data_IF_851088098144
#
_entry.id   IF_851088098144
#
_cell.length_a   1.000
_cell.length_b   1.000
_cell.length_c   1.000
_cell.angle_alpha   90.00
_cell.angle_beta   90.00
_cell.angle_gamma   90.00
#
_symmetry.space_group_name_H-M   'P 1'
#
loop_
_entity.id
_entity.type
_entity.pdbx_description
1 polymer ?
#
# COMPACT_ATOMS: atom_id res chain seq x y z
N UNK A 1 -7.06 -7.03 -1.99
CA UNK A 1 -7.93 -7.17 -0.25
C UNK A 1 -8.50 -8.62 -0.07
N UNK A 2 -8.14 -9.22 0.71
CA UNK A 2 -8.92 -10.90 0.81
C UNK A 2 -10.07 -10.36 1.29
N UNK A 3 -11.21 -9.91 1.33
CA UNK A 3 -12.66 -10.06 1.57
C UNK A 3 -13.04 -11.56 2.05
N UNK A 4 -12.96 -12.40 2.63
CA UNK A 4 -13.07 -13.83 3.31
C UNK A 4 -13.19 -13.65 4.38
N UNK A 5 -14.63 -13.94 5.19
CA UNK A 5 -14.91 -15.30 6.53
C UNK A 5 -14.28 -16.19 6.04
N UNK A 6 -13.29 -17.01 7.05
CA UNK A 6 -13.17 -18.59 7.06
C UNK A 6 -14.09 -19.35 6.52
N UNK A 7 -13.55 -20.30 5.52
CA UNK A 7 -14.43 -21.19 5.27
C UNK A 7 -15.10 -22.01 6.39
N UNK A 8 -15.75 -22.20 7.05
CA UNK A 8 -16.02 -22.77 8.27
C UNK A 8 -15.98 -24.43 7.86
N UNK A 9 -15.37 -25.16 7.49
CA UNK A 9 -15.68 -26.52 8.29
C UNK A 9 -14.66 -26.68 9.77
N UNK A 10 -15.51 -26.16 10.28
CA UNK A 10 -14.72 -26.72 11.93
C UNK A 10 -15.22 -28.08 12.01
N UNK A 11 -15.44 -29.26 11.01
CA UNK A 11 -15.43 -30.59 11.46
C UNK A 11 -13.61 -31.16 11.18
N UNK A 12 -13.20 -30.56 10.18
CA UNK A 12 -11.98 -31.38 9.45
C UNK A 12 -10.66 -30.56 10.45
N UNK A 13 -9.99 -31.38 11.51
CA UNK A 13 -9.15 -31.27 12.26
C UNK A 13 -7.85 -31.01 11.21
N UNK A 14 -8.10 -31.32 9.95
CA UNK A 14 -6.89 -31.78 9.09
C UNK A 14 -6.97 -30.38 8.12
N UNK A 15 -7.54 -29.40 8.25
CA UNK A 15 -8.12 -28.10 6.77
C UNK A 15 -9.30 -27.05 7.57
N UNK A 16 -8.69 -26.73 8.56
CA UNK A 16 -9.10 -25.61 9.61
C UNK A 16 -7.74 -24.45 9.55
N UNK A 17 -8.48 -23.53 8.79
CA UNK A 17 -7.15 -22.40 8.66
C UNK A 17 -7.09 -21.83 7.27
N UNK A 18 -6.01 -21.16 7.02
CA UNK A 18 -5.62 -20.46 5.83
C UNK A 18 -4.23 -21.01 5.04
N UNK A 19 -4.26 -20.95 4.12
CA UNK A 19 -2.89 -21.42 3.26
C UNK A 19 -2.70 -20.04 2.35
N UNK A 20 -1.46 -20.13 2.39
CA UNK A 20 -0.53 -18.75 1.20
C UNK A 20 0.38 -20.39 0.79
N UNK A 21 0.05 -19.86 -0.73
CA UNK A 21 1.23 -20.83 -1.69
C UNK A 21 1.52 -19.67 -2.93
N UNK A 22 2.01 -20.81 -3.55
CA UNK A 22 2.33 -20.17 -4.66
C UNK A 22 2.95 -21.48 -5.71
N UNK A 23 2.66 -21.29 -7.21
CA UNK A 23 3.05 -21.87 -8.46
C UNK A 23 3.72 -21.29 -9.12
N UNK A 24 4.64 -22.26 -9.97
CA UNK A 24 5.75 -21.62 -11.05
C UNK A 24 5.32 -22.76 -11.60
N UNK A 25 4.67 -22.28 -13.42
CA UNK A 25 3.78 -22.72 -14.00
C UNK A 25 2.58 -23.71 -13.71
N UNK A 26 2.45 -25.39 -13.36
CA UNK A 26 1.47 -26.21 -13.01
C UNK A 26 2.20 -26.43 -11.34
N UNK A 27 3.59 -26.25 -10.94
CA UNK A 27 3.93 -26.90 -9.53
C UNK A 27 3.46 -26.14 -8.74
N UNK A 28 3.42 -26.22 -7.43
CA UNK A 28 2.50 -25.78 -6.38
C UNK A 28 3.75 -25.82 -5.81
N UNK A 29 3.70 -24.80 -4.61
CA UNK A 29 4.62 -24.79 -3.62
C UNK A 29 4.10 -24.30 -2.54
N UNK A 30 4.16 -24.66 -1.26
CA UNK A 30 2.74 -24.47 0.23
C UNK A 30 4.17 -23.53 0.94
N UNK A 31 3.74 -22.10 1.00
CA UNK A 31 4.96 -21.13 1.85
C UNK A 31 4.93 -21.01 3.30
N UNK A 32 3.33 -20.89 3.66
CA UNK A 32 2.26 -20.36 5.02
C UNK A 32 1.37 -21.52 4.99
N UNK A 33 1.11 -22.27 6.24
CA UNK A 33 -0.21 -22.24 6.81
C UNK A 33 -0.24 -22.06 7.96
N UNK A 34 -1.60 -21.10 8.08
CA UNK A 34 -1.78 -20.77 9.36
C UNK A 34 -3.29 -21.75 10.12
N UNK A 35 -2.97 -22.40 10.65
CA UNK A 35 -3.55 -23.52 11.17
C UNK A 35 -4.84 -22.83 12.23
N UNK A 36 -6.03 -22.98 12.51
CA UNK A 36 -7.29 -22.31 13.24
C UNK A 36 -6.85 -22.97 14.55
N UNK A 37 -6.01 -23.63 14.92
CA UNK A 37 -6.30 -24.62 16.19
C UNK A 37 -6.35 -23.60 17.53
N UNK A 38 -7.37 -23.55 17.93
CA UNK A 38 -7.82 -23.12 18.89
C UNK A 38 -6.99 -23.77 20.27
N UNK A 39 -5.25 -23.34 20.26
CA UNK A 39 -4.21 -22.89 21.35
C UNK A 39 -4.87 -21.72 22.48
N UNK A 40 -4.43 -21.79 23.69
CA UNK A 40 -5.07 -21.41 25.04
C UNK A 40 -4.64 -19.53 24.55
N UNK A 41 -3.50 -19.53 23.12
CA UNK A 41 -3.40 -17.79 22.94
C UNK A 41 -4.45 -16.90 21.55
N UNK A 42 -5.45 -17.81 21.68
CA UNK A 42 -6.44 -17.28 20.66
C UNK A 42 -6.16 -17.36 18.91
N UNK A 43 -6.92 -17.47 18.18
CA UNK A 43 -6.62 -17.82 16.55
C UNK A 43 -5.77 -16.69 15.89
N UNK A 44 -4.63 -17.39 15.29
CA UNK A 44 -4.17 -16.08 14.44
C UNK A 44 -5.34 -16.05 13.45
N UNK A 45 -5.98 -14.59 13.13
CA UNK A 45 -7.11 -14.74 12.04
C UNK A 45 -6.33 -13.40 11.32
N UNK A 46 -6.28 -14.16 9.74
CA UNK A 46 -6.75 -12.83 9.01
C UNK A 46 -8.08 -12.06 8.85
N UNK A 47 -7.90 -10.94 9.57
CA UNK A 47 -8.91 -10.11 9.70
C UNK A 47 -9.59 -9.62 8.16
N UNK A 48 -10.95 -9.75 8.61
CA UNK A 48 -11.59 -9.36 6.99
C UNK A 48 -11.18 -7.59 6.53
N UNK A 49 -10.74 -7.81 5.36
CA UNK A 49 -9.90 -6.75 4.92
C UNK A 49 -8.82 -6.30 5.27
N UNK A 50 -7.97 -7.27 5.80
CA UNK A 50 -6.60 -6.84 6.97
C UNK A 50 -5.53 -7.03 5.50
N UNK A 51 -4.69 -6.01 6.11
CA UNK A 51 -3.61 -6.34 6.01
C UNK A 51 -2.31 -6.70 6.00
N UNK A 52 -1.72 -8.20 5.43
CA UNK A 52 -0.56 -8.80 5.63
C UNK A 52 0.52 -9.27 4.71
N UNK A 53 2.03 -8.48 5.67
CA UNK A 53 3.16 -8.28 5.19
C UNK A 53 3.76 -10.12 5.03
N UNK A 54 3.91 -10.37 4.30
CA UNK A 54 5.23 -11.52 4.06
C UNK A 54 5.75 -10.99 3.46
N UNK A 55 7.14 -10.77 4.28
CA UNK A 55 9.01 -10.73 3.78
C UNK A 55 9.82 -12.06 3.72
N UNK A 56 10.35 -12.71 2.88
CA UNK A 56 11.34 -13.32 3.23
C UNK A 56 12.59 -12.51 3.11
N UNK A 57 12.91 -13.47 4.08
CA UNK A 57 14.33 -13.36 5.03
C UNK A 57 15.67 -14.01 4.49
N UNK A 58 16.77 -13.71 4.11
CA UNK A 58 17.94 -14.23 3.50
C UNK A 58 18.79 -14.85 5.40
N UNK A 59 18.91 -16.03 5.68
CA UNK A 59 19.33 -16.76 7.00
C UNK A 59 20.35 -16.87 7.22
N UNK A 60 21.11 -16.97 6.06
CA UNK A 60 22.27 -16.59 6.34
C UNK A 60 23.58 -16.33 5.85
N UNK A 61 24.82 -15.67 6.04
CA UNK A 61 25.40 -15.23 7.91
C UNK A 61 24.64 -13.91 8.51
N UNK A 62 24.28 -14.49 9.57
CA UNK A 62 23.79 -13.50 10.54
C UNK A 62 24.58 -12.07 10.20
N UNK A 63 24.01 -10.79 10.29
CA UNK A 63 22.88 -10.11 11.71
C UNK A 63 21.38 -11.11 11.52
N UNK A 64 20.87 -11.15 12.54
CA UNK A 64 19.29 -11.33 12.26
C UNK A 64 18.45 -10.30 12.47
N UNK A 65 19.19 -9.57 11.08
CA UNK A 65 17.83 -8.18 10.96
C UNK A 65 17.04 -8.39 9.64
N UNK A 66 15.52 -7.83 9.64
CA UNK A 66 14.68 -7.69 8.74
C UNK A 66 15.88 -7.06 7.33
N UNK A 67 16.14 -8.05 6.71
CA UNK A 67 16.98 -7.37 5.35
C UNK A 67 16.30 -7.21 4.02
N UNK A 68 14.63 -7.46 4.34
CA UNK A 68 14.11 -6.94 2.87
C UNK A 68 14.16 -5.46 2.97
N UNK A 69 14.64 -4.78 1.79
CA UNK A 69 14.70 -3.95 1.29
C UNK A 69 13.94 -2.28 2.00
N UNK A 70 12.73 -2.75 2.74
CA UNK A 70 11.78 -1.82 2.82
C UNK A 70 11.36 -1.83 4.56
N UNK A 71 12.22 -2.52 4.86
CA UNK A 71 11.85 -3.27 6.66
C UNK A 71 11.77 -1.93 7.50
N UNK A 72 12.05 -0.49 7.21
CA UNK A 72 12.43 0.36 7.98
C UNK A 72 11.14 1.43 7.16
N UNK A 73 10.50 1.02 6.33
CA UNK A 73 9.53 1.77 6.00
C UNK A 73 8.23 2.10 7.11
N UNK A 74 7.78 3.21 7.44
CA UNK A 74 7.24 3.96 8.31
C UNK A 74 5.52 3.07 8.08
N UNK A 75 5.55 2.27 9.29
CA UNK A 75 3.94 1.79 9.03
C UNK A 75 3.34 2.46 10.29
N UNK A 76 3.51 3.39 11.13
CA UNK A 76 2.89 3.68 12.03
C UNK A 76 4.10 4.69 12.98
N UNK A 77 3.18 5.35 14.24
CA UNK A 77 4.54 5.71 14.83
C UNK A 77 5.31 4.92 15.61
N UNK A 78 6.66 5.53 15.44
CA UNK A 78 7.47 3.94 16.38
C UNK A 78 7.43 2.73 15.78
N UNK A 79 6.33 2.53 14.47
CA UNK A 79 6.87 1.19 14.38
C UNK A 79 7.18 1.46 12.37
N UNK A 80 7.88 0.61 12.06
CA UNK A 80 8.46 -0.05 10.29
C UNK A 80 7.59 -1.28 10.24
N UNK A 81 7.85 -1.78 8.76
CA UNK A 81 7.50 -2.58 8.25
C UNK A 81 8.37 -3.94 8.81
N UNK A 82 8.59 -4.50 9.75
CA UNK A 82 8.71 -5.45 9.75
C UNK A 82 7.62 -6.49 9.52
N UNK A 83 7.92 -7.61 8.86
CA UNK A 83 6.54 -8.21 8.31
C UNK A 83 5.47 -9.09 9.18
N UNK A 84 4.64 -8.65 9.03
CA UNK A 84 3.24 -9.52 10.07
C UNK A 84 3.94 -11.24 9.94
N UNK A 85 4.32 -11.80 9.46
CA UNK A 85 4.66 -12.87 9.41
C UNK A 85 6.50 -12.83 9.01
N UNK A 86 7.29 -12.94 9.57
CA UNK A 86 8.72 -13.23 9.14
C UNK A 86 8.50 -14.82 8.74
N UNK A 87 8.09 -15.03 7.15
CA UNK A 87 8.63 -16.03 6.98
C UNK A 87 9.87 -16.05 6.70
N UNK A 88 10.71 -16.90 7.42
CA UNK A 88 12.31 -17.08 7.03
C UNK A 88 11.48 -18.52 6.17
N UNK A 89 11.68 -18.49 4.32
CA UNK A 89 11.62 -18.99 3.80
C UNK A 89 13.20 -19.45 3.56
N UNK A 90 13.28 -20.31 4.54
CA UNK A 90 14.81 -20.75 5.14
C UNK A 90 15.07 -22.51 5.38
N UNK A 91 16.27 -22.86 5.00
CA UNK A 91 17.18 -22.28 4.15
C UNK A 91 17.20 -22.72 2.24
N UNK A 92 17.40 -22.11 1.65
CA UNK A 92 18.53 -22.93 0.21
C UNK A 92 17.88 -24.65 0.95
N UNK A 93 17.05 -25.07 0.12
CA UNK A 93 17.06 -26.25 -0.98
C UNK A 93 17.83 -25.76 -2.06
N UNK A 94 19.17 -26.11 -2.43
CA UNK A 94 19.63 -25.93 -3.89
C UNK A 94 19.21 -26.21 -4.57
N UNK A 95 17.53 -26.37 -4.70
CA UNK A 95 16.88 -27.25 -5.82
C UNK A 95 15.46 -25.79 -6.35
N UNK A 96 15.11 -24.66 -4.61
CA UNK A 96 14.08 -23.86 -4.71
C UNK A 96 14.25 -22.76 -4.34
N UNK A 97 15.52 -22.27 -4.02
CA UNK A 97 15.74 -20.33 -4.05
C UNK A 97 14.76 -19.51 -3.12
N UNK A 98 14.82 -18.29 -3.54
CA UNK A 98 14.00 -17.52 -3.42
C UNK A 98 12.75 -17.09 -4.22
N UNK A 99 11.74 -16.78 -3.42
CA UNK A 99 10.42 -16.69 -4.62
C UNK A 99 10.84 -16.89 -6.18
N UNK A 100 10.70 -17.40 -6.93
CA UNK A 100 10.48 -17.32 -8.37
C UNK A 100 10.39 -15.81 -8.80
N UNK A 101 10.68 -15.30 -9.67
CA UNK A 101 9.84 -14.25 -10.40
C UNK A 101 8.87 -14.43 -10.86
N UNK A 102 8.75 -15.27 -11.37
CA UNK A 102 7.52 -15.66 -12.28
C UNK A 102 6.65 -16.12 -11.34
N UNK A 103 6.46 -16.20 -10.36
CA UNK A 103 5.62 -17.10 -9.60
C UNK A 103 3.80 -16.44 -9.33
N UNK A 104 2.70 -17.19 -9.35
CA UNK A 104 1.84 -17.44 -9.07
C UNK A 104 1.49 -17.36 -7.75
N UNK A 105 0.76 -16.59 -6.80
CA UNK A 105 0.29 -16.35 -5.39
C UNK A 105 -0.96 -16.49 -5.24
N UNK A 106 -1.33 -17.70 -3.78
CA UNK A 106 -2.77 -17.46 -3.91
C UNK A 106 -3.17 -17.61 -2.18
N UNK A 107 -4.43 -17.26 -1.88
CA UNK A 107 -4.75 -17.45 -0.41
C UNK A 107 -5.94 -18.27 -0.76
N UNK A 108 -5.93 -19.57 0.18
CA UNK A 108 -7.08 -20.29 0.56
C UNK A 108 -7.42 -20.53 2.27
N UNK A 109 -9.08 -20.30 1.45
CA UNK A 109 -9.76 -20.66 2.89
C UNK A 109 -9.69 -21.86 3.66
N UNK A 110 -8.61 -22.72 3.36
CA UNK A 110 -8.23 -23.84 4.09
C UNK A 110 -6.65 -24.51 4.52
N UNK A 111 -6.02 -24.69 5.26
CA UNK A 111 -4.78 -25.39 5.82
C UNK A 111 -4.18 -26.34 4.61
N UNK A 112 -5.72 -27.28 3.93
CA UNK A 112 -5.40 -28.20 3.23
C UNK A 112 -4.42 -27.96 1.83
N UNK A 113 -3.74 -28.84 1.61
CA UNK A 113 -2.77 -28.67 -0.02
C UNK A 113 -3.63 -28.95 -0.78
N UNK A 114 -3.78 -28.25 -2.29
CA UNK A 114 -3.93 -28.77 -3.60
C UNK A 114 -5.09 -28.76 -3.64
N UNK A 115 -6.53 -27.90 -2.40
CA UNK A 115 -7.71 -27.91 -2.49
C UNK A 115 -8.66 -26.94 -4.04
N UNK A 116 -9.32 -26.62 -4.33
CA UNK A 116 -9.94 -25.12 -5.03
C UNK A 116 -10.34 -23.99 -4.23
N UNK A 117 -10.36 -24.19 -3.42
CA UNK A 117 -10.59 -23.52 -2.13
C UNK A 117 -10.04 -21.96 -2.07
N UNK A 118 -9.57 -21.54 -3.16
CA UNK A 118 -9.27 -20.33 -3.27
C UNK A 118 -9.80 -19.18 -3.13
N UNK A 119 -9.04 -18.29 -2.67
CA UNK A 119 -10.21 -16.77 -2.04
C UNK A 119 -9.89 -15.75 -3.03
N UNK A 120 -8.40 -15.68 -3.28
CA UNK A 120 -8.03 -14.75 -3.98
C UNK A 120 -6.61 -15.10 -4.72
N UNK A 121 -6.18 -14.48 -6.08
CA UNK A 121 -4.51 -15.15 -6.52
C UNK A 121 -4.45 -13.91 -7.70
N UNK A 122 -2.73 -13.79 -7.14
CA UNK A 122 -2.35 -13.29 -8.47
C UNK A 122 -0.94 -13.56 -9.16
N UNK A 123 -0.69 -14.12 -10.56
CA UNK A 123 0.27 -14.61 -11.03
C UNK A 123 0.30 -14.12 -12.53
N UNK A 124 1.73 -14.50 -12.63
CA UNK A 124 2.39 -13.95 -14.32
C UNK A 124 1.41 -15.40 -15.37
N UNK A 125 1.32 -14.88 -16.31
CA UNK A 125 0.72 -15.29 -17.48
C UNK A 125 1.47 -16.64 -18.06
N UNK A 126 2.20 -16.89 -17.42
CA UNK A 126 3.62 -18.15 -17.30
C UNK A 126 2.67 -19.36 -16.55
N UNK A 127 2.08 -18.90 -15.23
CA UNK A 127 0.97 -20.07 -14.42
C UNK A 127 -0.20 -20.80 -15.12
N UNK A 128 0.36 -21.97 -15.51
CA UNK A 128 -0.65 -22.37 -15.96
C UNK A 128 -1.70 -23.43 -15.10
N UNK A 129 -1.38 -23.34 -13.53
CA UNK A 129 -2.14 -23.36 -12.53
C UNK A 129 -3.36 -22.49 -12.06
N UNK A 130 -4.88 -22.89 -12.63
CA UNK A 130 -5.11 -21.75 -12.43
C UNK A 130 -5.71 -21.34 -11.08
N UNK A 131 -5.53 -22.05 -10.11
CA UNK A 131 -5.76 -21.69 -8.59
C UNK A 131 -4.51 -20.46 -7.91
N UNK A 132 -3.85 -20.15 -8.65
CA UNK A 132 -2.89 -19.06 -8.77
C UNK A 132 -1.98 -17.87 -9.88
N UNK A 133 -3.31 -18.09 -10.71
CA UNK A 133 -3.66 -16.78 -11.29
C UNK A 133 -4.45 -16.68 -11.77
N UNK A 134 -5.30 -15.14 -11.84
CA UNK A 134 -6.52 -15.00 -12.56
C UNK A 134 -6.60 -14.17 -14.04
N UNK A 135 -7.37 -14.77 -14.63
CA UNK A 135 -7.85 -14.63 -16.09
C UNK A 135 -6.31 -14.56 -16.86
N UNK A 136 -5.66 -13.56 -17.24
CA UNK A 136 -4.94 -13.41 -18.49
C UNK A 136 -3.65 -13.30 -17.80
N UNK A 137 -3.25 -12.91 -16.37
CA UNK A 137 -2.11 -12.83 -15.75
C UNK A 137 -1.25 -11.87 -15.66
N UNK A 138 -0.51 -11.86 -15.10
CA UNK A 138 0.50 -10.51 -14.90
C UNK A 138 1.68 -10.61 -16.39
N UNK A 139 1.98 -9.82 -16.80
CA UNK A 139 3.26 -9.15 -18.15
C UNK A 139 4.27 -9.26 -17.56
N UNK A 140 5.86 -9.50 -17.53
CA UNK A 140 5.73 -10.33 -18.89
C UNK A 140 5.61 -11.86 -18.43
N UNK A 141 4.94 -13.23 -19.24
CA UNK A 141 4.84 -14.17 -18.95
C UNK A 141 5.91 -14.94 -17.87
N UNK A 142 7.20 -14.75 -18.20
CA UNK A 142 8.31 -15.20 -17.01
C UNK A 142 8.76 -14.52 -15.92
N UNK A 143 7.71 -13.66 -15.58
CA UNK A 143 8.60 -12.39 -14.34
C UNK A 143 9.51 -11.43 -14.77
N UNK A 144 9.41 -10.13 -14.14
CA UNK A 144 10.07 -9.16 -13.92
C UNK A 144 10.98 -9.34 -13.55
N UNK A 145 12.46 -9.48 -14.27
CA UNK A 145 13.61 -10.22 -14.09
C UNK A 145 14.39 -8.68 -13.89
N UNK A 146 14.37 -7.33 -14.20
CA UNK A 146 15.21 -6.39 -14.32
C UNK A 146 15.21 -6.13 -13.33
N UNK A 147 16.39 -5.84 -12.63
CA UNK A 147 16.59 -5.46 -11.23
C UNK A 147 16.18 -4.24 -11.02
N UNK A 148 15.89 -3.51 -9.69
CA UNK A 148 15.23 -2.76 -9.54
C UNK A 148 14.04 -2.60 -8.17
N UNK A 149 13.94 -1.38 -8.10
CA UNK A 149 12.50 -1.52 -6.40
C UNK A 149 10.98 -0.79 -7.60
N UNK A 150 10.39 -2.01 -7.66
CA UNK A 150 8.79 -2.65 -8.21
C UNK A 150 8.14 -3.03 -7.37
N UNK A 151 6.83 -3.28 -7.62
CA UNK A 151 5.85 -4.03 -7.08
C UNK A 151 5.00 -4.07 -8.36
N UNK A 152 4.28 -5.00 -8.40
CA UNK A 152 2.89 -5.12 -8.49
C UNK A 152 1.36 -4.71 -7.36
N UNK A 153 0.70 -3.83 -7.96
CA UNK A 153 0.02 -3.01 -6.98
C UNK A 153 -1.40 -3.13 -7.88
N UNK A 154 -2.40 -3.58 -6.77
CA UNK A 154 -3.55 -3.45 -7.28
C UNK A 154 -4.54 -2.09 -7.29
N UNK A 155 -4.83 -2.10 -8.47
CA UNK A 155 -5.39 -0.50 -9.17
C UNK A 155 -6.73 -0.87 -7.81
N UNK A 156 -7.03 0.74 -7.46
CA UNK A 156 -8.61 0.83 -7.00
C UNK A 156 -9.30 1.25 -7.95
N UNK A 157 -10.53 1.11 -7.35
CA UNK A 157 -11.63 1.09 -8.25
C UNK A 157 -12.65 2.39 -7.61
N UNK A 158 -13.93 2.55 -7.57
CA UNK A 158 -14.56 3.38 -6.50
C UNK A 158 -15.69 2.23 -5.44
N UNK A 159 -15.10 1.22 -5.69
CA UNK A 159 -15.37 0.33 -4.37
C UNK A 159 -14.45 0.05 -3.78
N UNK A 160 -13.45 0.51 -4.31
CA UNK A 160 -12.37 0.03 -3.40
C UNK A 160 -11.03 -1.02 -4.28
N UNK A 161 -9.77 -2.22 -4.03
CA UNK A 161 -9.45 -2.56 -4.92
C UNK A 161 -9.81 -3.44 -6.11
N UNK A 162 -9.55 -3.11 -7.19
CA UNK A 162 -10.32 -3.83 -8.42
C UNK A 162 -9.61 -4.93 -8.13
N UNK A 163 -10.93 -5.98 -8.55
CA UNK A 163 -11.17 -7.70 -8.47
C UNK A 163 -12.07 -7.46 -9.65
N UNK A 164 -11.91 -7.71 -10.94
CA UNK A 164 -12.32 -8.41 -12.15
C UNK A 164 -12.23 -9.51 -12.06
N UNK A 165 -11.61 -10.30 -11.73
CA UNK A 165 -11.11 -11.95 -12.04
C UNK A 165 -10.26 -12.00 -12.84
N UNK A 166 -9.31 -10.90 -13.42
CA UNK A 166 -8.08 -10.82 -14.25
C UNK A 166 -6.95 -9.84 -13.90
N UNK A 167 -6.03 -10.82 -13.34
CA UNK A 167 -5.13 -10.04 -12.68
C UNK A 167 -3.96 -8.73 -13.41
N UNK A 168 -4.54 -8.93 -15.18
CA UNK A 168 -3.69 -8.34 -16.03
C UNK A 168 -4.23 -6.78 -15.87
N UNK A 169 -5.93 -6.91 -15.54
CA UNK A 169 -6.88 -5.71 -15.68
C UNK A 169 -7.17 -5.28 -14.14
N UNK A 170 -6.69 -5.84 -13.16
CA UNK A 170 -6.47 -5.48 -11.52
C UNK A 170 -5.09 -4.78 -11.14
N UNK A 171 -4.02 -5.04 -11.82
CA UNK A 171 -2.84 -4.90 -11.24
C UNK A 171 -1.66 -4.05 -12.19
N UNK A 172 -1.46 -3.07 -11.86
CA UNK A 172 0.10 -2.35 -12.22
C UNK A 172 1.18 -2.35 -11.75
N UNK A 173 2.09 -2.27 -12.54
CA UNK A 173 3.39 -2.36 -12.54
C UNK A 173 3.96 -1.02 -12.21
N UNK A 174 4.47 -0.96 -10.71
CA UNK A 174 5.32 0.36 -10.47
C UNK A 174 6.57 0.01 -10.26
N UNK A 175 7.42 1.54 -10.45
CA UNK A 175 8.38 1.45 -10.15
C UNK A 175 9.18 2.89 -9.90
N UNK A 176 10.06 3.06 -8.84
CA UNK A 176 10.71 4.11 -8.27
C UNK A 176 11.20 4.96 -9.52
N UNK A 177 11.30 4.48 -10.69
CA UNK A 177 11.71 5.52 -11.69
C UNK A 177 10.81 5.99 -13.00
N UNK A 178 9.27 4.57 -12.89
CA UNK A 178 8.59 4.94 -13.69
C UNK A 178 9.15 4.08 -15.62
N UNK A 179 9.94 3.32 -14.95
CA UNK A 179 10.34 2.61 -16.83
C UNK A 179 10.38 1.46 -16.86
N UNK A 180 10.76 1.21 -18.48
CA UNK A 180 10.31 -0.22 -19.05
C UNK A 180 11.46 -1.36 -18.08
N UNK A 181 10.62 -2.12 -17.35
CA UNK A 181 11.10 -3.46 -16.84
C UNK A 181 10.84 -4.35 -17.32
N UNK A 182 11.86 -5.58 -18.19
CA UNK A 182 11.35 -6.63 -18.80
C UNK A 182 10.39 -6.37 -19.63
N UNK A 183 10.26 -5.29 -20.64
CA UNK A 183 9.46 -5.50 -21.45
C UNK A 183 8.41 -4.61 -21.30
N UNK A 184 7.88 -4.24 -20.16
CA UNK A 184 6.83 -4.06 -19.45
C UNK A 184 6.86 -2.57 -18.92
N UNK A 185 6.03 -1.58 -19.60
CA UNK A 185 5.81 -0.23 -18.94
C UNK A 185 5.83 -0.45 -17.49
N UNK A 186 6.48 0.09 -16.67
CA UNK A 186 5.98 0.46 -15.09
C UNK A 186 5.65 2.00 -14.97
N UNK A 187 4.79 1.89 -14.36
CA UNK A 187 4.12 3.45 -13.66
C UNK A 187 5.01 4.40 -12.60
N UNK A 188 5.46 5.41 -12.78
CA UNK A 188 6.65 6.01 -11.61
C UNK A 188 5.30 5.39 -10.09
N UNK A 189 6.08 5.48 -9.22
CA UNK A 189 5.23 4.96 -8.11
C UNK A 189 6.23 4.52 -6.96
N UNK A 190 5.91 3.93 -5.94
CA UNK A 190 6.36 3.14 -4.58
C UNK A 190 6.15 2.14 -4.61
N UNK A 191 6.77 1.14 -4.61
CA UNK A 191 6.23 -0.25 -3.66
C UNK A 191 6.22 0.29 -1.85
N UNK A 192 4.96 1.01 -2.07
CA UNK A 192 4.86 1.55 -0.55
C UNK A 192 3.95 0.45 0.14
N UNK A 193 4.88 -0.31 1.30
CA UNK A 193 3.78 -1.64 2.06
C UNK A 193 2.99 -1.10 2.74
N UNK A 194 2.41 -2.03 3.09
CA UNK A 194 1.03 -2.17 4.11
C UNK A 194 1.16 -3.48 4.69
N UNK A 195 1.05 -2.79 6.00
CA UNK A 195 0.53 -3.91 7.21
C UNK A 195 -0.27 -3.89 7.98
N UNK A 196 -1.09 -4.74 8.50
CA UNK A 196 -2.39 -4.87 9.57
C UNK A 196 -1.37 -4.73 10.52
N UNK A 197 -2.72 -4.89 11.81
CA UNK A 197 -2.58 -5.42 12.99
C UNK A 197 -2.06 -7.46 13.13
N UNK A 198 -0.83 -6.92 13.69
CA UNK A 198 -0.71 -9.00 14.40
C UNK A 198 -1.02 -8.95 15.52
N UNK A 199 -2.09 -10.10 15.65
CA UNK A 199 -2.79 -10.57 16.32
C UNK A 199 -1.59 -11.39 17.30
N UNK A 200 -0.30 -11.14 16.96
CA UNK A 200 0.26 -12.20 18.12
C UNK A 200 -0.04 -11.63 20.05
N UNK A 201 -0.36 -13.31 20.35
CA UNK A 201 -0.67 -12.86 21.94
C UNK A 201 0.05 -11.78 23.19
N UNK A 202 0.79 -11.31 22.77
CA UNK A 202 1.38 -10.17 23.66
C UNK A 202 1.34 -8.73 23.41
N UNK A 203 1.50 -8.14 21.78
CA UNK A 203 1.44 -7.05 21.69
C UNK A 203 0.77 -6.91 20.27
N UNK A 204 -0.46 -5.85 20.38
CA UNK A 204 -1.22 -5.33 19.07
C UNK A 204 -0.52 -4.28 18.67
N UNK A 205 0.68 -4.36 17.65
CA UNK A 205 1.11 -3.45 17.04
C UNK A 205 0.73 -3.43 15.97
N UNK A 206 -0.50 -2.23 15.17
CA UNK A 206 -1.13 -2.15 14.45
C UNK A 206 -0.59 -1.19 13.15
N UNK A 207 -0.82 -1.26 12.34
CA UNK A 207 -0.25 -0.21 11.24
C UNK A 207 -1.22 0.89 10.42
N UNK A 208 -1.16 2.09 9.92
CA UNK A 208 -2.33 2.28 9.27
C UNK A 208 -3.41 1.65 8.46
N UNK A 209 -4.71 2.24 8.55
CA UNK A 209 -5.34 0.88 7.95
C UNK A 209 -6.50 1.50 6.86
N UNK A 210 -6.45 1.23 5.92
CA UNK A 210 -7.90 2.49 5.25
C UNK A 210 -8.94 2.89 6.09
N UNK A 211 -9.34 3.78 6.31
CA UNK A 211 -10.83 4.49 6.91
C UNK A 211 -10.92 5.40 5.96
N UNK A 212 -11.27 5.39 4.52
CA UNK A 212 -11.78 6.07 3.83
C UNK A 212 -13.29 6.55 3.87
N UNK A 213 -14.39 5.73 4.69
CA UNK A 213 -15.68 5.72 5.37
C UNK A 213 -15.75 6.49 6.57
N UNK A 214 -14.79 6.48 7.21
CA UNK A 214 -14.75 7.66 8.45
C UNK A 214 -13.68 8.29 8.64
N UNK A 215 -13.07 9.22 7.44
CA UNK A 215 -12.37 10.23 7.90
C UNK A 215 -12.88 10.48 6.86
N UNK A 216 -13.71 11.90 7.04
CA UNK A 216 -14.07 12.61 6.15
C UNK A 216 -13.34 14.09 5.72
N UNK A 217 -13.71 14.08 4.45
CA UNK A 217 -12.75 14.92 3.52
C UNK A 217 -13.58 15.87 3.25
N UNK A 218 -13.32 17.60 3.33
CA UNK A 218 -13.60 18.74 3.29
C UNK A 218 -12.44 19.69 2.71
N UNK A 219 -13.26 21.05 1.84
CA UNK A 219 -12.29 22.22 1.84
C UNK A 219 -11.81 23.06 2.61
N UNK A 220 -10.53 23.62 2.93
CA UNK A 220 -10.19 24.44 3.41
C UNK A 220 -10.74 25.75 4.09
N UNK A 221 -11.25 26.23 2.52
CA UNK A 221 -13.06 27.20 2.59
C UNK A 221 -14.03 27.01 1.84
N UNK A 222 -15.27 26.75 2.13
CA UNK A 222 -16.16 26.07 1.71
C UNK A 222 -16.49 27.15 1.12
N UNK A 223 -16.49 28.65 1.17
CA UNK A 223 -17.11 29.95 0.14
C UNK A 223 -16.29 29.56 -1.48
N UNK A 224 -15.59 28.99 -1.37
CA UNK A 224 -14.66 28.69 -2.53
C UNK A 224 -14.44 27.77 -3.58
N UNK A 225 -14.67 27.48 -4.63
CA UNK A 225 -14.59 26.05 -5.69
C UNK A 225 -13.44 25.02 -5.04
N UNK A 226 -13.62 23.87 -5.09
CA UNK A 226 -12.00 22.96 -4.78
C UNK A 226 -11.48 23.17 -5.60
N UNK A 227 -11.11 24.09 -6.67
CA UNK A 227 -9.82 24.19 -8.05
C UNK A 227 -9.58 25.79 -8.05
N UNK A 228 -10.06 26.38 -7.10
CA UNK A 228 -9.54 28.06 -7.12
C UNK A 228 -8.56 28.15 -5.52
N UNK A 229 -8.01 28.97 -5.49
CA UNK A 229 -7.21 29.56 -4.15
C UNK A 229 -8.37 30.00 -3.08
N UNK A 230 -8.48 29.77 -1.98
CA UNK A 230 -7.44 29.08 -1.33
C UNK A 230 -7.27 27.39 -1.42
N UNK A 231 -7.99 26.99 -2.05
CA UNK A 231 -8.40 25.24 -1.87
C UNK A 231 -7.58 24.59 -2.92
N UNK A 232 -7.15 25.36 -3.94
CA UNK A 232 -5.98 24.93 -4.92
C UNK A 232 -5.11 25.61 -5.14
N UNK A 233 -3.83 25.79 -5.88
CA UNK A 233 -2.83 27.12 -6.00
C UNK A 233 -2.14 26.44 -7.12
N UNK A 234 -1.88 27.03 -8.04
CA UNK A 234 -0.93 26.61 -9.05
C UNK A 234 0.25 27.68 -8.60
N UNK A 235 1.51 27.44 -8.93
CA UNK A 235 2.29 28.41 -8.50
C UNK A 235 4.16 27.85 -9.73
N UNK A 236 3.57 28.43 -11.01
CA UNK A 236 4.64 27.86 -12.10
C UNK A 236 5.94 27.93 -11.67
N UNK A 237 6.55 28.23 -10.60
CA UNK A 237 8.00 28.61 -10.27
C UNK A 237 8.68 26.56 -10.25
N UNK A 238 9.47 26.26 -11.15
CA UNK A 238 10.28 25.53 -11.59
C UNK A 238 10.52 24.60 -9.84
N UNK A 239 10.57 23.63 -9.34
CA UNK A 239 11.04 23.16 -8.35
C UNK A 239 12.00 21.62 -9.00
N UNK A 240 12.47 21.17 -8.05
CA UNK A 240 12.84 19.67 -8.18
C UNK A 240 11.65 18.64 -8.50
N UNK A 241 11.78 17.87 -9.79
CA UNK A 241 10.64 16.93 -9.88
C UNK A 241 9.26 17.59 -10.44
N UNK A 242 9.61 19.00 -10.48
CA UNK A 242 8.15 19.80 -11.19
C UNK A 242 8.73 21.21 -11.91
N UNK A 243 9.88 20.58 -13.37
CA UNK A 243 9.80 21.65 -14.05
C UNK A 243 9.24 22.65 -14.16
N UNK A 244 7.37 22.60 -14.31
CA UNK A 244 6.66 23.71 -14.90
C UNK A 244 6.00 24.18 -13.73
N UNK A 245 6.65 24.15 -12.20
CA UNK A 245 6.04 24.41 -11.16
C UNK A 245 5.53 23.11 -10.44
N UNK A 246 4.54 23.66 -9.21
CA UNK A 246 3.58 23.21 -8.59
C UNK A 246 2.08 23.02 -8.27
N UNK A 247 1.45 22.32 -8.33
CA UNK A 247 0.10 22.05 -7.80
C UNK A 247 -0.12 21.63 -7.03
N UNK A 248 -0.81 22.54 -5.59
CA UNK A 248 -1.04 22.39 -4.66
C UNK A 248 -2.55 22.43 -4.49
N UNK A 249 -2.92 21.13 -3.46
CA UNK A 249 -4.80 20.48 -2.90
C UNK A 249 -4.46 20.56 -1.85
N UNK A 250 -5.16 21.68 -1.05
CA UNK A 250 -5.56 21.81 0.34
C UNK A 250 -6.86 21.15 0.96
N UNK A 251 -6.66 20.47 1.98
CA UNK A 251 -7.84 19.67 2.53
C UNK A 251 -8.10 19.96 3.99
N UNK A 252 -8.84 19.73 4.18
CA UNK A 252 -9.57 19.60 5.76
C UNK A 252 -9.66 17.84 5.74
N UNK A 253 -9.19 16.85 7.03
CA UNK A 253 -9.23 15.73 7.33
C UNK A 253 -10.21 15.88 8.56
N UNK A 254 -11.34 14.91 8.82
CA UNK A 254 -11.84 15.25 10.09
C UNK A 254 -12.05 13.48 10.34
N UNK A 255 -11.52 13.48 12.14
CA UNK A 255 -11.19 11.57 12.04
C UNK A 255 -12.77 11.21 12.30
N UNK A 256 -13.61 10.76 12.23
CA UNK A 256 -14.66 10.15 12.99
C UNK A 256 -14.66 8.71 13.10
N UNK A 257 -13.63 8.02 13.04
CA UNK A 257 -13.45 6.55 13.35
C UNK A 257 -13.71 6.02 14.70
N UNK A 258 -14.24 7.16 15.55
CA UNK A 258 -14.98 6.61 16.97
C UNK A 258 -13.63 6.65 18.07
N UNK A 259 -12.56 6.60 17.30
CA UNK A 259 -11.37 6.50 18.92
C UNK A 259 -10.15 7.77 18.26
N UNK A 260 -9.38 8.14 19.27
CA UNK A 260 -8.04 8.74 18.85
C UNK A 260 -7.39 8.05 17.96
N UNK A 261 -6.72 8.78 16.91
CA UNK A 261 -5.67 8.73 15.65
C UNK A 261 -4.12 8.83 16.14
N UNK A 262 -3.34 7.74 15.91
CA UNK A 262 -2.11 8.04 16.87
C UNK A 262 -0.85 8.11 15.76
N UNK A 263 -1.28 7.74 14.14
CA UNK A 263 -0.61 7.74 13.10
C UNK A 263 -1.77 7.96 11.45
N UNK A 264 -1.43 8.89 11.06
CA UNK A 264 -2.18 9.19 9.75
C UNK A 264 -0.92 9.44 8.56
N UNK A 265 -1.61 8.31 7.61
CA UNK A 265 -1.38 9.07 6.18
C UNK A 265 -1.98 8.97 5.15
N UNK A 266 -1.58 9.29 4.13
CA UNK A 266 -2.37 9.06 2.76
C UNK A 266 -1.61 8.54 1.47
N UNK A 267 -2.27 7.53 1.20
CA UNK A 267 -1.54 6.79 -0.16
C UNK A 267 -2.40 7.53 -1.54
N UNK A 268 -1.54 7.56 -2.36
CA UNK A 268 -2.18 7.90 -3.67
C UNK A 268 -2.70 6.82 -4.95
N UNK A 269 -3.42 6.77 -4.38
CA UNK A 269 -4.32 5.42 -5.41
C UNK A 269 -4.57 5.52 -7.17
N UNK A 270 -4.13 6.91 -7.58
CA UNK A 270 -4.19 7.23 -8.87
C UNK A 270 -3.60 8.83 -9.28
N UNK A 271 -2.73 8.55 -10.12
CA UNK A 271 -1.85 10.15 -10.25
C UNK A 271 -1.40 9.91 -12.09
N UNK A 272 -2.01 10.64 -12.87
CA UNK A 272 -1.07 11.06 -14.20
C UNK A 272 0.26 10.82 -14.12
N UNK A 273 1.12 10.23 -14.44
CA UNK A 273 2.84 10.49 -14.00
C UNK A 273 3.70 9.53 -15.46
N UNK A 274 4.60 9.24 -15.01
CA UNK A 274 5.80 8.82 -16.16
C UNK A 274 5.49 7.59 -16.15
N UNK A 275 5.07 7.29 -17.25
CA UNK A 275 4.78 5.26 -17.93
C UNK A 275 5.71 4.87 -18.85
N UNK A 276 6.70 3.93 -18.56
CA UNK A 276 7.00 3.38 -19.64
C UNK A 276 8.52 4.36 -20.07
N UNK A 277 9.22 5.19 -19.09
CA UNK A 277 9.88 6.45 -19.36
C UNK A 277 9.52 7.76 -20.33
N UNK A 278 7.98 7.76 -20.89
CA UNK A 278 7.03 8.55 -21.60
C UNK A 278 6.35 9.58 -20.30
N UNK A 279 6.41 10.76 -20.27
CA UNK A 279 5.78 11.80 -19.92
C UNK A 279 4.01 11.05 -20.42
N UNK A 280 3.35 11.22 -19.41
CA UNK A 280 1.87 10.76 -19.68
C UNK A 280 1.28 12.30 -19.83
N UNK A 281 0.18 12.61 -20.78
CA UNK A 281 -0.83 14.22 -21.00
C UNK A 281 -0.25 14.75 -19.68
N UNK A 282 -0.62 14.69 -18.58
CA UNK A 282 0.00 15.08 -17.83
C UNK A 282 0.50 14.31 -16.97
N UNK A 283 2.13 14.94 -16.29
CA UNK A 283 2.97 14.33 -15.32
C UNK A 283 3.14 14.89 -14.36
N UNK A 284 2.09 14.54 -13.16
CA UNK A 284 2.66 15.06 -11.61
C UNK A 284 2.96 14.17 -10.83
N UNK A 285 4.02 14.65 -9.71
CA UNK A 285 4.66 13.87 -9.04
C UNK A 285 4.51 14.62 -7.64
N UNK A 286 4.43 13.44 -6.75
CA UNK A 286 3.98 14.07 -5.02
C UNK A 286 5.50 14.11 -4.72
N UNK A 287 5.17 15.23 -3.55
CA UNK A 287 6.70 16.44 -2.90
C UNK A 287 6.58 16.01 -1.68
N UNK A 288 7.51 16.26 -1.12
CA UNK A 288 7.14 16.83 0.10
C UNK A 288 6.33 17.91 0.54
N UNK A 289 5.79 18.58 1.34
CA UNK A 289 4.79 19.85 1.82
C UNK A 289 5.68 20.17 2.78
N UNK A 290 5.57 21.75 3.35
CA UNK A 290 6.34 22.04 4.75
C UNK A 290 4.64 22.49 5.22
N UNK A 291 4.68 22.85 6.50
CA UNK A 291 3.31 23.39 7.16
C UNK A 291 2.82 25.23 6.58
N UNK A 292 2.36 25.45 6.35
CA UNK A 292 1.92 26.64 5.93
C UNK A 292 1.11 26.97 6.77
N UNK A 293 0.72 28.50 6.90
CA UNK A 293 -0.25 29.40 7.41
C UNK A 293 -1.24 29.96 5.82
N UNK A 294 -2.16 29.31 5.57
CA UNK A 294 -3.23 29.77 4.59
C UNK A 294 -4.35 30.59 4.77
N UNK A 295 -4.28 32.22 4.36
CA UNK A 295 -5.17 32.83 4.00
C UNK A 295 -6.83 32.40 3.53
N UNK A 296 -7.83 32.31 4.38
CA UNK A 296 -9.24 31.76 3.63
C UNK A 296 -9.47 33.48 3.23
N UNK A 297 -10.45 33.11 2.74
CA UNK A 297 -11.63 34.20 1.53
C UNK A 297 -12.22 35.04 2.73
N UNK A 298 -12.47 34.63 3.55
CA UNK A 298 -13.33 35.73 5.43
C UNK A 298 -12.11 36.03 5.97
N UNK A 299 -11.11 36.31 5.46
CA UNK A 299 -9.47 36.89 6.09
C UNK A 299 -9.30 35.97 7.45
N UNK A 300 -9.62 35.22 7.69
CA UNK A 300 -8.93 34.07 8.59
C UNK A 300 -7.91 33.10 8.17
N UNK A 301 -7.54 33.08 9.17
CA UNK A 301 -6.34 31.57 8.67
C UNK A 301 -6.30 30.24 9.11
N UNK A 302 -5.83 29.41 8.16
CA UNK A 302 -5.93 28.24 8.98
C UNK A 302 -4.31 27.76 8.75
N UNK A 303 -3.80 26.43 9.66
CA UNK A 303 -2.20 26.12 9.36
C UNK A 303 -2.12 24.71 8.88
N UNK A 304 -1.97 24.12 7.53
CA UNK A 304 -1.67 23.13 7.54
C UNK A 304 -0.36 22.27 8.03
N UNK A 305 -0.34 21.07 8.04
CA UNK A 305 0.63 20.16 8.25
C UNK A 305 1.43 19.75 7.74
N UNK A 306 3.09 19.61 8.55
CA UNK A 306 3.56 18.98 6.82
C UNK A 306 3.97 18.05 6.72
N UNK A 307 3.65 17.43 5.46
CA UNK A 307 3.79 15.98 4.95
C UNK A 307 4.98 15.97 4.20
N UNK A 308 5.87 14.39 4.66
CA UNK A 308 6.87 14.04 4.09
C UNK A 308 6.04 12.71 3.30
N UNK A 309 6.85 12.39 2.10
CA UNK A 309 7.01 11.14 1.41
C UNK A 309 7.67 10.30 1.97
N UNK A 310 6.73 9.08 2.40
CA UNK A 310 7.29 8.17 2.73
C UNK A 310 8.52 7.22 2.47
N UNK A 311 9.38 6.70 3.01
CA UNK A 311 10.81 6.03 2.37
C UNK A 311 10.79 5.00 3.43
N UNK A 312 12.03 3.56 3.17
CA UNK A 312 12.46 3.65 1.72
C UNK A 312 10.89 2.89 0.82
N UNK A 313 10.63 2.16 -0.92
CA UNK A 313 12.02 3.21 -1.63
C UNK A 313 12.55 4.24 -1.71
N UNK A 314 13.61 4.81 -1.90
CA UNK A 314 13.93 5.88 -2.71
C UNK A 314 13.22 6.46 -3.81
N UNK A 315 12.62 7.77 -3.60
CA UNK A 315 11.81 8.60 -4.83
C UNK A 315 12.57 9.22 -5.16
N UNK A 316 13.57 9.54 -5.80
CA UNK A 316 14.36 10.39 -6.64
C UNK A 316 13.66 11.25 -7.66
N UNK A 317 12.56 10.65 -8.11
CA UNK A 317 11.69 10.86 -9.47
C UNK A 317 10.88 11.78 -8.84
N UNK A 318 10.14 11.68 -7.79
CA UNK A 318 8.97 12.33 -6.88
C UNK A 318 8.05 10.99 -6.94
N UNK A 319 7.61 11.45 -5.82
CA UNK A 319 6.10 10.47 -5.71
C UNK A 319 5.54 9.92 -6.32
N UNK A 320 5.00 8.79 -6.83
CA UNK A 320 3.62 8.58 -7.85
C UNK A 320 2.62 7.70 -7.42
N UNK A 321 2.47 6.67 -8.14
CA UNK A 321 1.06 5.87 -7.55
C UNK A 321 2.23 4.79 -6.47
N UNK A 322 0.63 4.49 -5.41
CA UNK A 322 1.34 3.52 -4.04
C UNK A 322 1.99 4.31 -3.36
N UNK A 323 2.49 5.64 -3.69
CA UNK A 323 3.26 6.67 -2.81
C UNK A 323 2.44 6.95 -1.56
N UNK A 324 2.75 7.31 -0.34
CA UNK A 324 2.21 7.13 0.24
C UNK A 324 3.21 9.04 1.26
N UNK A 325 2.19 9.81 1.92
CA UNK A 325 2.87 10.89 2.42
C UNK A 325 2.13 10.61 3.94
N UNK A 326 2.96 11.12 5.32
CA UNK A 326 2.63 10.75 6.62
C UNK A 326 2.71 12.41 6.94
N UNK A 327 1.62 12.58 8.13
CA UNK A 327 1.73 13.60 9.42
C UNK A 327 2.94 13.58 10.53
N UNK A 328 3.70 14.07 10.37
CA UNK A 328 5.07 13.80 11.68
C UNK A 328 4.70 14.17 13.43
N UNK A 329 3.38 15.22 13.23
CA UNK A 329 2.89 15.41 14.26
C UNK A 329 1.64 14.57 15.16
N UNK A 330 0.83 13.81 14.49
CA UNK A 330 -0.36 12.90 14.83
C UNK A 330 0.75 11.40 15.15
N UNK A 331 0.36 11.62 16.72
CA UNK A 331 1.39 10.27 17.74
C UNK A 331 0.68 9.59 18.67
N UNK A 332 0.83 8.60 19.03
CA UNK A 332 0.77 8.28 20.72
C UNK A 332 0.55 9.64 21.72
N UNK A 333 1.77 10.46 22.04
CA UNK A 333 1.37 11.22 22.47
C UNK A 333 0.90 12.80 21.94
N UNK A 334 0.73 12.88 21.41
CA UNK A 334 -0.52 14.15 20.47
C UNK A 334 -1.21 13.14 19.52
N UNK A 335 -2.45 12.69 19.94
CA UNK A 335 -3.42 12.31 18.85
C UNK A 335 -4.33 12.97 18.66
N UNK A 336 -4.39 12.56 16.65
CA UNK A 336 -5.71 13.45 16.74
C UNK A 336 -7.05 12.79 17.31
N UNK A 337 -8.12 13.08 17.95
CA UNK A 337 -9.03 13.22 18.86
C UNK A 337 -10.34 12.74 18.00
N UNK A 338 -11.31 12.20 18.43
CA UNK A 338 -12.58 11.67 17.65
C UNK A 338 -13.03 12.68 17.26
N UNK A 339 -13.48 13.23 16.51
CA UNK A 339 -14.46 14.51 16.02
C UNK A 339 -13.38 15.33 16.17
N UNK A 340 -12.18 15.20 16.00
CA UNK A 340 -10.84 16.75 15.39
C UNK A 340 -10.73 16.47 14.35
N UNK A 341 -10.00 17.88 13.45
CA UNK A 341 -9.54 17.54 12.07
C UNK A 341 -8.05 17.99 11.85
N UNK A 342 -7.57 17.65 11.11
CA UNK A 342 -6.24 17.93 10.62
C UNK A 342 -6.42 18.93 9.21
N UNK A 343 -5.30 19.67 8.77
CA UNK A 343 -5.82 20.59 7.68
C UNK A 343 -3.90 19.87 6.69
N UNK A 344 -3.69 19.65 5.42
CA UNK A 344 -2.89 19.24 4.95
C UNK A 344 -2.72 19.72 3.30
N UNK A 345 -1.77 20.45 2.99
CA UNK A 345 -1.78 20.84 1.75
C UNK A 345 -1.01 19.29 0.94
N UNK A 346 -1.18 19.00 -0.30
CA UNK A 346 -0.48 18.11 -1.29
C UNK A 346 -0.09 18.69 -2.03
N UNK A 347 1.38 18.68 -2.20
CA UNK A 347 2.52 19.76 -3.17
C UNK A 347 2.93 18.67 -4.35
N UNK A 348 1.76 18.47 -5.27
CA UNK A 348 2.49 18.08 -6.42
C UNK A 348 3.39 18.68 -7.83
N UNK A 349 4.66 18.80 -7.51
CA UNK A 349 5.30 18.66 -8.87
C UNK A 349 4.70 18.59 -10.41
N UNK A 350 4.86 19.60 -11.09
CA UNK A 350 4.00 19.61 -12.63
C UNK A 350 5.52 19.60 -13.49
N UNK A 351 5.35 18.52 -13.75
CA UNK A 351 6.54 18.37 -15.09
C UNK A 351 5.86 18.16 -16.12
N UNK A 352 4.54 17.83 -16.54
CA UNK A 352 4.38 18.59 -17.49
C UNK A 352 2.09 18.33 -17.57
N UNK A 353 1.88 19.99 -18.31
CA UNK A 353 0.62 20.68 -17.78
C UNK A 353 -0.54 19.40 -18.63
N UNK A 354 -1.47 19.39 -17.98
CA UNK A 354 -2.42 18.09 -18.39
C UNK A 354 -3.52 18.39 -17.19
N UNK A 355 -4.84 17.30 -17.52
CA UNK A 355 -5.22 17.14 -16.68
C UNK A 355 -5.14 16.24 -14.89
N UNK A 356 -5.27 17.09 -14.04
CA UNK A 356 -4.67 16.43 -12.51
C UNK A 356 -5.51 15.56 -12.35
N UNK A 357 -5.43 14.52 -11.98
CA UNK A 357 -5.94 13.43 -11.33
C UNK A 357 -5.36 13.26 -10.20
N UNK A 358 -5.75 13.23 -9.18
CA UNK A 358 -5.27 12.82 -7.62
C UNK A 358 -6.13 12.48 -6.79
N UNK A 359 -6.53 11.33 -6.54
CA UNK A 359 -7.10 10.56 -5.66
C UNK A 359 -6.46 9.73 -4.70
N UNK A 360 -6.61 10.33 -3.70
CA UNK A 360 -5.91 9.19 -2.05
C UNK A 360 -6.97 8.90 -0.93
N UNK A 361 -6.17 8.11 -0.72
CA UNK A 361 -7.01 7.36 0.38
C UNK A 361 -5.72 7.55 1.99
N UNK A 362 -7.21 8.11 2.90
CA UNK A 362 -6.42 8.08 4.35
C UNK A 362 -5.99 6.87 5.10
N UNK A 363 -5.30 6.76 5.21
CA UNK A 363 -4.64 5.45 6.53
C UNK A 363 -4.29 5.59 7.48
N UNK A 364 -4.92 5.16 8.76
CA UNK A 364 -4.59 6.07 9.87
C UNK A 364 -4.93 4.67 11.29
N UNK A 365 -4.06 4.81 11.95
CA UNK A 365 -3.85 3.81 13.07
C UNK A 365 -4.53 4.66 14.09
N UNK A 366 -5.88 4.12 14.79
CA UNK A 366 -6.01 4.42 15.62
C UNK A 366 -5.57 3.71 17.06
N UNK A 367 -6.17 3.57 18.16
CA UNK A 367 -6.05 3.01 19.54
C UNK A 367 -7.43 3.42 21.04
N UNK A 368 -7.43 2.64 21.39
CA UNK A 368 -8.38 2.64 22.34
C UNK A 368 -8.13 4.51 23.72
N UNK A 369 -8.75 5.22 23.88
CA UNK A 369 -8.22 5.92 24.78
C UNK A 369 -7.36 5.47 26.44
N UNK A 370 -6.48 6.06 26.32
CA UNK A 370 -5.82 5.24 27.28
C UNK A 370 -6.21 6.24 28.64
#
# INVERSE_FOLDING_TARGET
MIDALPGADPTSPTGAGWRIAGAQGATETTFLVLPQTLSTGGPLALPPRGRFLISSQPTTPAPAGNTYSLSTYPTGTGITASGSANISVNPASAAVGFLPDDVGLAVFSTAAALTPNRLDSVGYSSVTNANYKEGSGLAPAAGVTAAGQHSWVRRYSSSGPQDTGDNAADFVLVSTTGATLSGVASVLGAPGTERGTTATAYTTISSPIIHSGDIAVSLIDPLVNSVTAPNQVRDPTAVANGAAGTLKLRRRFTNNTGLPIVALRYRVIKIPTLTGGAAAAGDYRLLNSPAQTITLTDTTTVSSQALNVQTPAAQASGGGLNSSVAEGIITTTAPLANGASTVVEFNLGVQVDGSARFPIVPEALTVPPQ
#
